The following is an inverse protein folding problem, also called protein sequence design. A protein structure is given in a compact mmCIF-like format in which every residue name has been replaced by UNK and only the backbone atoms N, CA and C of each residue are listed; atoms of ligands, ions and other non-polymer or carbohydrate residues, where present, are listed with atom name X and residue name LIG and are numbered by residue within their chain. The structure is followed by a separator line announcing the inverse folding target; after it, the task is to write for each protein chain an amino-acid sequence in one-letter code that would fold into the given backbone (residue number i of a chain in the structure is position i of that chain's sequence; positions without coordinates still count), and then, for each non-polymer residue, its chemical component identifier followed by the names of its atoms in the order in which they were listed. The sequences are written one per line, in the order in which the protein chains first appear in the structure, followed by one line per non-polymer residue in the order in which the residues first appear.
data_IF_270722679741
#
_entry.id   IF_270722679741
#
_cell.length_a   1.000
_cell.length_b   1.000
_cell.length_c   1.000
_cell.angle_alpha   90.00
_cell.angle_beta   90.00
_cell.angle_gamma   90.00
#
_symmetry.space_group_name_H-M   'P 1'
#
loop_
_entity.id
_entity.type
_entity.pdbx_description
1 polymer ?
#
# COMPACT_ATOMS: atom_id res chain seq x y z
N UNK A 1 -27.51 5.40 -10.77
CA UNK A 1 -26.36 5.36 -12.22
C UNK A 1 -25.21 4.98 -11.85
N UNK A 2 -25.23 4.20 -13.07
CA UNK A 2 -24.16 3.16 -12.88
C UNK A 2 -22.32 3.99 -12.46
N UNK A 3 -21.36 3.20 -12.60
CA UNK A 3 -20.18 3.95 -12.40
C UNK A 3 -19.57 4.47 -13.91
N UNK A 4 -19.99 3.97 -14.88
CA UNK A 4 -19.75 4.45 -16.26
C UNK A 4 -20.31 6.07 -16.53
N UNK A 5 -21.33 6.10 -15.94
CA UNK A 5 -22.16 7.34 -16.00
C UNK A 5 -21.87 8.36 -15.07
N UNK A 6 -21.21 7.89 -13.82
CA UNK A 6 -20.58 8.71 -12.89
C UNK A 6 -19.43 9.11 -13.46
N UNK A 7 -18.62 8.78 -14.14
CA UNK A 7 -17.29 9.11 -14.71
C UNK A 7 -17.14 9.88 -15.98
N UNK A 8 -18.43 9.58 -16.50
CA UNK A 8 -18.67 10.71 -17.71
C UNK A 8 -18.98 11.83 -17.30
N UNK A 9 -20.18 11.90 -16.66
CA UNK A 9 -20.29 13.07 -16.23
C UNK A 9 -19.07 14.05 -15.01
N UNK A 10 -18.68 13.17 -14.26
CA UNK A 10 -17.87 13.74 -14.10
C UNK A 10 -16.03 14.61 -14.75
N UNK A 11 -15.86 13.49 -15.66
CA UNK A 11 -14.89 13.78 -16.56
C UNK A 11 -15.25 14.80 -17.22
N UNK A 12 -16.71 14.90 -17.62
CA UNK A 12 -17.67 16.11 -18.81
C UNK A 12 -17.75 17.34 -17.69
N UNK A 13 -16.95 17.43 -16.44
CA UNK A 13 -17.40 18.32 -15.60
C UNK A 13 -16.53 18.84 -15.11
N UNK A 14 -15.22 18.52 -14.98
CA UNK A 14 -13.88 18.83 -15.20
C UNK A 14 -13.07 19.04 -15.99
N UNK A 15 -13.39 18.98 -17.74
CA UNK A 15 -13.06 18.65 -18.93
C UNK A 15 -11.76 18.04 -18.52
N UNK A 16 -11.34 16.94 -17.59
CA UNK A 16 -10.10 15.99 -17.59
C UNK A 16 -10.74 14.80 -17.19
N UNK A 17 -9.77 13.82 -17.76
CA UNK A 17 -9.72 12.48 -17.26
C UNK A 17 -9.81 12.16 -16.31
N UNK A 18 -10.70 10.67 -15.81
CA UNK A 18 -10.99 10.25 -14.13
C UNK A 18 -9.69 10.44 -13.75
N UNK A 19 -8.31 9.85 -13.85
CA UNK A 19 -7.06 9.54 -13.48
C UNK A 19 -6.51 10.24 -13.09
N UNK A 20 -6.30 11.70 -13.43
CA UNK A 20 -6.02 13.20 -13.31
C UNK A 20 -6.98 13.54 -12.67
N UNK A 21 -7.87 14.08 -12.50
CA UNK A 21 -8.77 14.33 -11.61
C UNK A 21 -8.53 13.87 -10.30
N UNK A 22 -8.53 12.18 -10.14
CA UNK A 22 -8.29 11.33 -9.16
C UNK A 22 -7.21 11.85 -8.28
N UNK A 23 -5.98 12.07 -9.18
CA UNK A 23 -4.86 12.40 -8.72
C UNK A 23 -4.56 13.93 -8.16
N UNK A 24 -5.64 14.60 -8.64
CA UNK A 24 -5.50 16.10 -7.98
C UNK A 24 -6.32 15.90 -6.73
N UNK A 25 -7.08 15.20 -6.57
CA UNK A 25 -8.35 15.47 -5.44
C UNK A 25 -7.38 14.73 -4.67
N UNK A 26 -6.75 13.41 -4.57
CA UNK A 26 -6.31 13.04 -3.81
C UNK A 26 -5.23 13.15 -3.28
N UNK A 27 -4.16 13.80 -3.73
CA UNK A 27 -2.92 13.81 -3.65
C UNK A 27 -2.77 15.33 -3.20
N UNK A 28 -3.56 16.46 -3.95
CA UNK A 28 -3.25 17.79 -4.53
C UNK A 28 -3.92 19.06 -2.90
N UNK A 29 -5.40 17.99 -3.26
CA UNK A 29 -6.05 18.88 -2.08
C UNK A 29 -6.53 18.69 -0.76
N UNK A 30 -5.89 18.85 0.51
CA UNK A 30 -6.13 18.26 1.88
C UNK A 30 -7.60 17.81 2.18
N UNK A 31 -8.14 17.61 1.33
CA UNK A 31 -9.70 17.18 1.38
C UNK A 31 -10.04 15.68 1.63
N UNK A 32 -10.74 15.72 2.83
CA UNK A 32 -11.45 14.52 3.31
C UNK A 32 -11.61 13.37 2.37
N UNK A 33 -12.05 12.10 2.61
CA UNK A 33 -13.05 11.73 1.83
C UNK A 33 -14.15 11.84 1.30
N UNK A 34 -14.72 12.24 2.31
CA UNK A 34 -16.78 12.87 1.88
C UNK A 34 -16.89 14.30 1.68
N UNK A 35 -15.64 15.44 1.99
CA UNK A 35 -15.63 16.66 0.82
C UNK A 35 -15.47 16.15 -0.19
N UNK A 36 -14.20 15.43 -0.68
CA UNK A 36 -13.93 15.01 -2.02
C UNK A 36 -15.36 14.32 -3.09
N UNK A 37 -15.96 13.35 -2.40
CA UNK A 37 -16.90 12.45 -3.06
C UNK A 37 -18.05 13.50 -3.24
N UNK A 38 -18.51 14.66 -2.31
CA UNK A 38 -18.97 15.89 -2.82
C UNK A 38 -18.79 16.68 -3.85
N UNK A 39 -17.48 17.15 -3.65
CA UNK A 39 -17.08 17.62 -4.82
C UNK A 39 -17.70 17.39 -6.08
N UNK A 40 -16.73 15.86 -5.93
CA UNK A 40 -17.13 15.22 -7.35
C UNK A 40 -18.74 15.10 -7.94
N UNK A 41 -19.41 15.00 -6.93
CA UNK A 41 -21.30 14.93 -6.85
C UNK A 41 -21.20 13.41 -7.41
N UNK A 42 -20.09 12.54 -6.83
CA UNK A 42 -20.50 11.06 -6.85
C UNK A 42 -20.78 10.64 -5.45
N UNK A 43 -21.45 9.36 -5.15
CA UNK A 43 -21.59 8.88 -3.87
C UNK A 43 -20.70 7.92 -3.47
N UNK A 44 -19.90 8.30 -2.19
CA UNK A 44 -18.91 8.43 -1.14
C UNK A 44 -18.85 6.87 -1.25
N UNK A 45 -18.87 5.60 -1.88
CA UNK A 45 -18.59 4.16 -2.05
C UNK A 45 -18.17 4.46 -3.70
N UNK A 46 -18.52 5.07 -4.06
CA UNK A 46 -17.78 5.00 -6.12
C UNK A 46 -16.80 5.91 -5.40
N UNK A 47 -16.94 6.77 -4.77
CA UNK A 47 -15.12 7.75 -4.80
C UNK A 47 -14.27 7.36 -3.76
N UNK A 48 -14.45 6.41 -3.20
CA UNK A 48 -13.92 5.08 -2.29
C UNK A 48 -13.14 4.08 -3.26
N UNK A 49 -14.26 3.38 -3.82
CA UNK A 49 -13.73 2.40 -5.19
C UNK A 49 -12.61 3.35 -6.06
N UNK A 50 -12.59 4.56 -6.47
CA UNK A 50 -11.57 5.18 -7.09
C UNK A 50 -10.70 6.14 -6.44
N UNK A 51 -10.85 6.53 -5.67
CA UNK A 51 -9.67 6.38 -4.72
C UNK A 51 -8.99 4.89 -4.45
N UNK A 52 -9.43 3.73 -4.27
CA UNK A 52 -8.46 2.99 -4.53
C UNK A 52 -8.03 2.21 -5.76
N UNK A 53 -9.02 2.65 -6.58
CA UNK A 53 -8.27 2.39 -7.99
C UNK A 53 -6.90 3.14 -8.47
N UNK A 54 -6.58 4.72 -7.21
CA UNK A 54 -6.50 6.06 -8.40
C UNK A 54 -5.26 6.23 -7.07
N UNK A 55 -5.19 5.66 -6.06
CA UNK A 55 -4.79 6.36 -4.87
C UNK A 55 -2.84 5.96 -4.68
N UNK A 56 -2.64 5.45 -5.07
CA UNK A 56 -1.27 4.91 -5.46
C UNK A 56 -0.30 6.00 -7.06
N UNK A 57 -1.00 6.47 -7.53
CA UNK A 57 -0.62 7.71 -8.62
C UNK A 57 0.19 6.68 -9.92
N UNK A 58 0.51 7.51 -10.56
CA UNK A 58 1.19 6.67 -11.92
C UNK A 58 1.88 5.52 -11.50
N UNK A 59 2.22 4.82 -10.61
CA UNK A 59 3.20 3.90 -10.23
C UNK A 59 2.05 2.20 -10.42
N UNK A 60 0.31 2.22 -10.85
CA UNK A 60 -0.33 1.35 -10.73
C UNK A 60 -0.55 0.61 -12.01
N UNK A 61 -0.40 1.05 -13.04
CA UNK A 61 -0.90 0.14 -14.05
C UNK A 61 0.43 -0.91 -14.48
N UNK A 62 1.21 -1.38 -14.15
CA UNK A 62 2.36 -1.91 -14.64
C UNK A 62 3.18 -2.22 -13.96
N UNK A 63 4.34 -1.18 -12.80
CA UNK A 63 5.04 -1.95 -12.32
C UNK A 63 4.68 -2.63 -10.80
N UNK A 64 3.51 -2.18 -10.77
CA UNK A 64 3.20 -2.91 -9.10
C UNK A 64 2.49 -4.23 -9.55
N UNK A 65 1.82 -4.64 -10.85
CA UNK A 65 1.78 -6.17 -11.17
C UNK A 65 3.06 -7.15 -11.12
N UNK A 66 4.09 -6.18 -11.20
CA UNK A 66 5.24 -6.95 -11.68
C UNK A 66 6.10 -6.68 -10.52
N UNK A 67 5.70 -6.01 -9.14
CA UNK A 67 6.36 -6.37 -7.99
C UNK A 67 6.99 -7.54 -7.46
N UNK A 68 8.28 -7.70 -7.52
CA UNK A 68 8.99 -9.12 -7.01
C UNK A 68 8.41 -8.94 -5.73
N UNK A 69 7.71 -10.46 -5.58
CA UNK A 69 7.34 -10.74 -3.74
C UNK A 69 8.11 -12.05 -3.88
N UNK A 70 9.58 -11.81 -3.05
CA UNK A 70 10.01 -12.60 -2.28
C UNK A 70 9.02 -13.92 -2.25
N UNK A 71 9.65 -15.22 -3.19
CA UNK A 71 8.89 -16.55 -2.63
C UNK A 71 9.48 -17.38 -1.51
N UNK A 72 10.24 -17.11 -0.31
CA UNK A 72 10.34 -17.49 0.57
C UNK A 72 9.29 -18.31 1.73
N UNK A 73 9.66 -19.29 1.37
CA UNK A 73 8.28 -20.01 1.08
C UNK A 73 8.66 -20.55 3.44
N UNK A 74 9.41 -19.47 3.96
CA UNK A 74 9.40 -19.84 5.74
C UNK A 74 8.13 -19.23 6.06
N UNK A 75 8.13 -18.24 5.19
CA UNK A 75 6.95 -17.06 5.95
C UNK A 75 5.46 -17.21 5.85
N UNK A 76 5.04 -18.32 4.48
CA UNK A 76 3.70 -18.67 4.14
C UNK A 76 3.36 -19.39 5.15
N UNK A 77 4.01 -20.09 6.12
CA UNK A 77 3.38 -21.57 7.01
C UNK A 77 3.00 -20.11 8.65
N UNK A 78 3.86 -19.29 9.16
CA UNK A 78 4.24 -19.16 10.32
C UNK A 78 2.39 -18.05 10.79
N UNK A 79 0.78 -18.23 9.94
CA UNK A 79 0.17 -17.10 10.70
C UNK A 79 -0.69 -18.08 12.27
N UNK A 80 0.21 -18.90 12.61
CA UNK A 80 -0.83 -19.33 13.73
C UNK A 80 -0.09 -19.53 14.79
N UNK A 81 1.29 -18.90 15.08
CA UNK A 81 2.29 -18.34 16.44
C UNK A 81 1.94 -17.50 17.34
N UNK A 82 1.24 -17.72 18.52
CA UNK A 82 1.48 -17.35 19.34
C UNK A 82 1.98 -16.05 19.84
N UNK A 83 1.65 -14.78 19.45
CA UNK A 83 3.12 -13.58 19.51
C UNK A 83 3.86 -13.79 20.87
N UNK A 84 4.92 -14.05 21.06
CA UNK A 84 5.79 -13.97 22.45
C UNK A 84 6.44 -12.96 22.99
N UNK A 85 6.38 -11.96 22.13
CA UNK A 85 6.67 -10.14 23.04
C UNK A 85 5.27 -9.71 22.68
N UNK A 86 4.01 -9.90 22.85
CA UNK A 86 2.72 -8.79 22.41
C UNK A 86 2.49 -8.00 23.54
N UNK A 87 3.31 -8.30 24.74
CA UNK A 87 2.52 -7.11 25.51
C UNK A 87 4.32 -6.62 25.98
N UNK A 88 5.20 -6.00 24.89
CA UNK A 88 6.60 -4.96 25.44
C UNK A 88 5.95 -4.43 23.78
N UNK A 89 6.82 -2.99 24.21
CA UNK A 89 6.41 -1.68 23.23
C UNK A 89 8.00 -2.47 22.75
N UNK A 90 8.52 -3.42 22.54
CA UNK A 90 10.05 -3.62 22.26
C UNK A 90 10.31 -3.57 20.63
N UNK A 91 11.46 -3.41 20.00
CA UNK A 91 11.71 -3.58 18.66
C UNK A 91 11.78 -5.27 17.99
N UNK A 92 11.78 -6.52 19.64
CA UNK A 92 11.92 -7.01 19.09
C UNK A 92 10.20 -7.73 18.58
N UNK A 93 9.46 -7.30 19.87
CA UNK A 93 7.77 -7.56 19.23
C UNK A 93 7.59 -6.73 18.23
N UNK A 94 7.84 -5.75 17.76
CA UNK A 94 7.52 -5.40 16.63
C UNK A 94 8.31 -6.12 15.17
N UNK A 95 9.43 -6.11 15.37
CA UNK A 95 9.60 -7.66 14.48
C UNK A 95 8.81 -8.43 14.02
N UNK A 96 8.81 -9.38 15.81
CA UNK A 96 7.83 -10.64 15.63
C UNK A 96 6.16 -10.20 14.83
N UNK A 97 5.66 -9.29 15.29
CA UNK A 97 4.52 -8.48 14.77
C UNK A 97 4.95 -8.48 13.10
N UNK A 98 5.92 -7.80 12.25
CA UNK A 98 5.97 -7.64 10.86
C UNK A 98 6.11 -8.91 10.29
N UNK A 99 6.57 -9.83 10.81
CA UNK A 99 6.76 -11.33 10.18
C UNK A 99 5.43 -11.79 10.37
N UNK A 100 4.68 -11.39 11.16
CA UNK A 100 3.23 -11.86 11.50
C UNK A 100 2.21 -11.14 10.40
N UNK A 101 2.50 -10.12 10.25
CA UNK A 101 1.62 -9.06 9.27
C UNK A 101 2.36 -9.63 7.68
N UNK A 102 3.18 -9.97 7.24
CA UNK A 102 3.98 -10.38 5.79
C UNK A 102 3.29 -12.00 5.73
N UNK A 103 3.19 -12.65 6.69
CA UNK A 103 2.62 -13.81 6.58
C UNK A 103 0.97 -13.56 6.00
N UNK A 104 0.37 -12.85 7.21
CA UNK A 104 -1.21 -12.84 6.78
C UNK A 104 -1.74 -12.42 5.22
N UNK A 105 -0.71 -11.47 4.95
CA UNK A 105 -0.50 -10.47 3.77
C UNK A 105 -0.21 -11.66 2.84
N UNK A 106 0.57 -12.75 2.46
CA UNK A 106 0.93 -13.40 1.29
C UNK A 106 0.25 -14.84 1.58
N UNK A 107 -0.71 -14.81 2.77
CA UNK A 107 -2.10 -15.88 2.64
C UNK A 107 -3.18 -15.15 1.92
N UNK A 108 -3.31 -14.02 2.54
CA UNK A 108 -4.39 -13.31 2.13
C UNK A 108 -4.17 -13.41 0.44
N UNK A 109 -3.65 -13.10 -0.25
CA UNK A 109 -2.67 -12.48 -1.76
C UNK A 109 -3.21 -14.16 -2.13
N UNK A 110 -2.22 -15.16 -1.83
CA UNK A 110 -2.81 -16.24 -2.20
C UNK A 110 -4.16 -17.14 -2.37
N UNK A 111 -4.98 -16.37 -1.46
CA UNK A 111 -6.50 -16.92 -1.27
C UNK A 111 -7.07 -16.36 -2.28
N UNK A 112 -6.87 -14.58 -2.76
CA UNK A 112 -7.19 -13.99 -3.60
C UNK A 112 -6.70 -14.05 -5.07
N UNK A 113 -5.52 -14.60 -5.21
CA UNK A 113 -5.31 -15.07 -6.31
C UNK A 113 -6.19 -15.92 -7.41
N UNK A 114 -7.29 -16.64 -6.59
CA UNK A 114 -8.31 -17.35 -7.26
C UNK A 114 -9.82 -16.32 -7.67
N UNK A 115 -9.67 -15.39 -7.34
CA UNK A 115 -11.24 -14.73 -7.61
C UNK A 115 -10.69 -12.96 -7.75
N UNK A 116 -9.73 -13.04 -8.70
CA UNK A 116 -9.38 -11.06 -8.70
C UNK A 116 -8.62 -10.73 -7.66
N UNK A 117 -6.92 -10.83 -7.55
CA UNK A 117 -6.05 -10.46 -6.52
C UNK A 117 -6.12 -8.73 -6.72
N UNK A 118 -6.20 -8.18 -5.72
CA UNK A 118 -6.26 -6.75 -5.92
C UNK A 118 -4.91 -5.94 -6.14
N UNK A 119 -4.20 -5.13 -6.92
CA UNK A 119 -3.03 -4.96 -6.65
C UNK A 119 -2.47 -4.23 -5.41
N UNK A 120 -3.04 -3.69 -4.48
CA UNK A 120 -2.99 -3.41 -3.20
C UNK A 120 -2.00 -4.76 -2.40
N UNK A 121 -2.72 -6.30 -2.41
CA UNK A 121 -2.35 -6.96 -1.80
C UNK A 121 -0.66 -7.72 -2.04
N UNK A 122 -0.36 -6.99 -3.37
CA UNK A 122 1.05 -6.90 -3.79
C UNK A 122 1.86 -6.07 -2.93
N UNK A 123 1.15 -4.78 -2.54
CA UNK A 123 2.16 -3.58 -2.16
C UNK A 123 1.95 -4.01 -0.71
N UNK A 124 1.18 -4.27 0.03
CA UNK A 124 1.33 -5.14 1.17
C UNK A 124 1.97 -5.72 1.54
N UNK A 125 2.65 -6.95 0.56
CA UNK A 125 3.77 -7.76 0.84
C UNK A 125 4.96 -7.70 0.63
N UNK A 126 5.09 -6.31 -0.30
CA UNK A 126 6.26 -5.20 -0.09
C UNK A 126 6.61 -4.60 0.63
N UNK A 127 5.97 -4.11 1.21
CA UNK A 127 5.46 -3.25 2.42
C UNK A 127 6.57 -3.47 3.33
N UNK A 128 5.86 -4.84 3.71
CA UNK A 128 6.34 -5.69 5.34
C UNK A 128 7.69 -6.17 4.70
N UNK A 129 7.80 -6.98 3.86
CA UNK A 129 9.45 -7.21 3.31
C UNK A 129 10.08 -5.73 3.77
N UNK A 130 10.29 -4.99 3.18
CA UNK A 130 10.80 -3.52 3.45
C UNK A 130 11.08 -3.18 4.53
N UNK A 131 10.23 -3.22 5.59
CA UNK A 131 10.00 -3.00 6.89
C UNK A 131 10.77 -4.21 7.56
N UNK A 132 10.90 -5.31 7.28
CA UNK A 132 11.71 -6.25 7.88
C UNK A 132 12.98 -6.03 7.10
N UNK A 133 13.14 -5.97 6.06
CA UNK A 133 14.64 -5.48 5.66
C UNK A 133 15.20 -4.27 5.84
N UNK A 134 14.53 -2.95 6.53
CA UNK A 134 15.25 -1.90 7.57
C UNK A 134 15.57 -2.26 8.76
N UNK A 135 14.80 -3.65 9.60
CA UNK A 135 15.25 -3.72 10.79
C UNK A 135 16.05 -4.87 10.74
N UNK A 136 16.50 -5.66 9.79
CA UNK A 136 17.95 -6.25 9.25
C UNK A 136 18.90 -5.38 9.53
N UNK A 137 19.05 -4.49 8.69
CA UNK A 137 19.56 -3.86 8.38
C UNK A 137 20.36 -2.63 9.41
N UNK A 138 19.14 -2.46 10.16
CA UNK A 138 19.38 -1.53 11.72
C UNK A 138 20.03 -2.64 12.73
N UNK A 139 19.67 -4.03 12.87
CA UNK A 139 20.21 -4.82 13.63
C UNK A 139 21.95 -5.34 13.19
N UNK A 140 21.99 -5.58 11.78
CA UNK A 140 23.87 -5.28 11.79
C UNK A 140 24.11 -4.24 11.21
N UNK A 141 23.80 -3.01 11.83
CA UNK A 141 24.69 -1.48 11.57
C UNK A 141 24.66 -0.84 10.09
N UNK A 142 24.26 -1.99 9.38
CA UNK A 142 24.31 -1.23 7.79
C UNK A 142 23.56 -0.15 7.45
N UNK A 143 22.42 0.15 8.01
CA UNK A 143 21.43 1.17 8.13
C UNK A 143 21.90 2.22 8.41
N UNK A 144 22.96 2.15 9.72
CA UNK A 144 23.87 3.41 10.01
C UNK A 144 25.09 3.71 8.98
N UNK A 145 25.70 2.61 8.72
CA UNK A 145 26.39 3.42 7.75
C UNK A 145 26.16 3.72 6.42
N UNK A 146 24.22 3.25 5.91
CA UNK A 146 24.10 4.04 5.12
C UNK A 146 23.45 5.66 4.92
N UNK A 147 22.69 6.08 6.52
CA UNK A 147 23.09 7.50 7.03
C UNK A 147 23.88 8.41 6.81
N UNK A 148 24.89 7.71 7.59
CA UNK A 148 26.03 8.48 7.28
C UNK A 148 27.04 8.84 6.16
N UNK A 149 26.38 7.81 4.79
CA UNK A 149 27.27 8.35 3.45
C UNK A 149 26.23 9.54 2.75
N UNK A 150 24.91 9.17 2.98
CA UNK A 150 23.87 9.82 2.64
C UNK A 150 24.47 11.17 3.14
N UNK A 151 24.38 11.66 4.20
CA UNK A 151 24.97 12.85 5.05
C UNK A 151 25.68 13.21 4.53
N UNK A 152 27.59 12.78 3.93
CA UNK A 152 27.92 13.19 3.45
C UNK A 152 27.89 13.69 2.05
N UNK A 153 27.29 12.89 1.37
CA UNK A 153 26.92 13.34 -0.35
C UNK A 153 25.77 14.88 -0.24
N UNK A 154 25.67 15.15 0.90
CA UNK A 154 24.61 16.11 1.17
C UNK A 154 25.16 17.23 1.85
N UNK A 155 26.33 17.46 2.09
CA UNK A 155 27.46 18.53 2.33
C UNK A 155 28.79 18.81 1.06
#
# INVERSE_FOLDING_TARGET
MTDLEYRQMVEKKYGMPLKDLMYEVCIRSEMDNYEAAEELGVPHATFMEWRAAFHLGPYHSDTMKNLPISQDPVISAAADESLQYSNEESLRGFEELSRQMLALAKQHHDKMKKTDASPLDRVNIVLWESVLYCLDNYKDGTLQKQYKELKKKMK
#
